data_IF_849898211693
#
_entry.id   IF_849898211693
#
_cell.length_a   1.000
_cell.length_b   1.000
_cell.length_c   1.000
_cell.angle_alpha   90.00
_cell.angle_beta   90.00
_cell.angle_gamma   90.00
#
_symmetry.space_group_name_H-M   'P 1'
#
loop_
_entity.id
_entity.type
_entity.pdbx_description
1 polymer ?
#
# COMPACT_ATOMS: atom_id res chain seq x y z
N UNK A 1 6.33 -23.40 5.79
CA UNK A 1 6.36 -22.15 6.63
C UNK A 1 4.38 -22.29 7.98
N UNK A 2 4.90 -22.20 9.10
CA UNK A 2 4.04 -22.36 9.72
C UNK A 2 3.83 -21.36 10.38
N UNK A 3 2.02 -20.26 10.48
CA UNK A 3 2.19 -18.95 10.72
C UNK A 3 0.88 -19.21 11.75
N UNK A 4 1.31 -18.63 13.32
CA UNK A 4 0.13 -18.65 14.44
C UNK A 4 -0.46 -16.77 14.01
N UNK A 5 -1.20 -16.70 13.93
CA UNK A 5 -2.01 -15.40 13.79
C UNK A 5 -3.26 -15.48 15.03
N UNK A 6 -2.88 -14.60 15.84
CA UNK A 6 -3.57 -14.15 17.08
C UNK A 6 -4.66 -12.93 16.85
N UNK A 7 -6.41 -13.30 16.48
CA UNK A 7 -7.25 -12.45 15.99
C UNK A 7 -7.35 -11.66 17.18
N UNK A 8 -7.59 -10.42 16.98
CA UNK A 8 -7.91 -9.08 17.33
C UNK A 8 -9.22 -9.24 18.30
N UNK A 9 -8.81 -8.37 19.34
CA UNK A 9 -10.01 -7.95 19.94
C UNK A 9 -11.12 -7.16 19.61
N UNK A 10 -12.33 -7.62 19.90
CA UNK A 10 -13.58 -6.40 19.54
C UNK A 10 -12.96 -5.49 19.79
N UNK A 11 -13.10 -3.98 19.18
CA UNK A 11 -13.08 -2.29 19.55
C UNK A 11 -14.40 -2.04 19.49
N UNK A 12 -14.57 -1.26 20.40
CA UNK A 12 -16.17 -0.65 20.46
C UNK A 12 -16.45 0.41 19.54
N UNK A 13 -17.63 1.07 19.32
CA UNK A 13 -17.83 2.41 18.47
C UNK A 13 -16.97 3.54 18.84
N UNK A 14 -17.32 3.96 20.76
CA UNK A 14 -16.59 4.69 20.63
C UNK A 14 -15.15 4.46 21.17
N UNK A 15 -14.25 3.60 20.92
CA UNK A 15 -12.58 3.42 20.27
C UNK A 15 -12.57 4.39 18.69
N UNK A 16 -13.60 3.66 17.98
CA UNK A 16 -13.73 3.87 16.27
C UNK A 16 -13.72 5.13 16.09
N UNK A 17 -14.91 6.38 16.87
CA UNK A 17 -15.03 7.46 16.79
C UNK A 17 -13.62 8.28 17.54
N UNK A 18 -13.17 7.82 18.46
CA UNK A 18 -12.22 8.75 19.45
C UNK A 18 -10.73 8.58 18.66
N UNK A 19 -10.43 7.16 17.71
CA UNK A 19 -9.33 6.92 16.44
C UNK A 19 -9.86 8.26 15.65
N UNK A 20 -10.73 8.29 14.84
CA UNK A 20 -11.05 9.00 13.80
C UNK A 20 -11.18 10.28 14.26
N UNK A 21 -11.31 11.03 15.55
CA UNK A 21 -11.46 12.42 15.66
C UNK A 21 -9.81 12.62 16.18
N UNK A 22 -8.78 11.82 16.36
CA UNK A 22 -7.29 11.50 17.01
C UNK A 22 -6.48 11.92 15.16
N UNK A 23 -7.05 11.33 14.61
CA UNK A 23 -6.77 11.36 13.20
C UNK A 23 -6.85 12.55 12.02
N UNK A 24 -8.35 12.95 12.15
CA UNK A 24 -8.61 14.09 12.25
C UNK A 24 -7.97 15.34 12.44
N UNK A 25 -7.65 15.12 13.91
CA UNK A 25 -6.65 16.36 13.82
C UNK A 25 -5.34 16.18 13.90
N UNK A 26 -4.71 15.37 13.80
CA UNK A 26 -3.25 15.62 12.69
C UNK A 26 -3.39 15.00 11.56
N UNK A 27 -4.34 15.49 10.90
CA UNK A 27 -4.19 15.83 9.19
C UNK A 27 -4.06 16.95 9.35
N UNK A 28 -4.22 17.99 9.88
CA UNK A 28 -3.77 19.58 9.76
C UNK A 28 -2.35 19.84 10.12
N UNK A 29 -1.39 18.43 10.69
CA UNK A 29 0.16 18.92 10.28
C UNK A 29 0.64 17.57 10.14
N UNK A 30 -0.05 16.69 8.57
CA UNK A 30 0.11 15.99 8.71
C UNK A 30 0.52 16.24 6.37
N UNK A 31 1.81 15.70 6.26
CA UNK A 31 1.65 15.74 4.64
C UNK A 31 1.16 14.39 3.93
N UNK A 32 1.38 13.35 4.92
CA UNK A 32 0.96 11.93 3.98
C UNK A 32 -0.06 11.25 5.05
N UNK A 33 -1.29 10.83 4.73
CA UNK A 33 -1.91 9.67 5.23
C UNK A 33 -1.46 8.52 4.79
N UNK A 34 -1.05 7.48 5.77
CA UNK A 34 -1.02 6.24 5.45
C UNK A 34 -1.97 4.97 6.30
N UNK A 35 -3.03 4.19 5.30
CA UNK A 35 -4.04 3.29 5.62
C UNK A 35 -3.80 2.45 5.51
N UNK A 36 -3.38 1.34 6.38
CA UNK A 36 -2.78 0.18 6.15
C UNK A 36 -3.53 -1.11 7.08
N UNK A 37 -3.90 -2.47 6.49
CA UNK A 37 -3.95 -3.42 7.11
C UNK A 37 -5.41 -3.89 7.20
N UNK A 38 -5.87 -4.71 7.96
CA UNK A 38 -7.18 -5.06 8.30
C UNK A 38 -7.77 -4.76 9.53
N UNK A 39 -8.94 -4.55 9.47
CA UNK A 39 -9.49 -4.13 10.89
C UNK A 39 -10.03 -5.30 11.48
N UNK A 40 -9.48 -5.16 13.14
CA UNK A 40 -10.30 -5.72 14.02
C UNK A 40 -11.91 -5.60 14.04
N UNK A 41 -12.43 -6.72 14.78
CA UNK A 41 -13.99 -7.15 14.60
C UNK A 41 -14.46 -5.26 15.60
N UNK A 42 -15.63 -5.10 15.25
CA UNK A 42 -16.24 -3.72 15.57
C UNK A 42 -15.84 -2.10 14.75
N UNK A 43 -14.78 -2.68 13.85
CA UNK A 43 -14.63 -1.81 13.00
C UNK A 43 -15.28 -1.73 11.58
N UNK A 44 -16.07 -0.35 11.48
CA UNK A 44 -17.13 -0.20 9.68
C UNK A 44 -16.08 -0.60 8.83
N UNK A 45 -16.66 -1.02 7.89
CA UNK A 45 -15.99 -0.94 6.37
C UNK A 45 -15.97 -0.46 5.71
N UNK A 46 -16.34 1.13 6.29
CA UNK A 46 -16.41 2.39 5.33
C UNK A 46 -15.33 3.07 6.15
N UNK A 47 -14.95 2.80 7.17
CA UNK A 47 -13.68 3.39 8.27
C UNK A 47 -12.50 4.36 7.30
N UNK A 48 -11.85 3.15 6.33
CA UNK A 48 -11.13 4.06 5.67
C UNK A 48 -11.59 5.16 4.28
N UNK A 49 -12.67 4.87 4.37
CA UNK A 49 -12.91 6.02 3.30
C UNK A 49 -13.27 7.10 4.40
N UNK A 50 -13.86 7.19 5.38
CA UNK A 50 -13.85 7.95 6.30
C UNK A 50 -13.08 9.25 5.85
N UNK A 51 -11.51 8.03 6.73
CA UNK A 51 -10.43 9.16 6.98
C UNK A 51 -9.62 9.26 5.50
N UNK A 52 -10.19 8.79 4.31
CA UNK A 52 -10.15 9.21 3.15
C UNK A 52 -10.34 10.69 3.16
N UNK A 53 -11.92 10.79 3.29
CA UNK A 53 -12.84 11.83 2.98
C UNK A 53 -12.11 13.26 3.81
N UNK A 54 -11.91 12.67 5.11
CA UNK A 54 -11.10 13.84 6.01
C UNK A 54 -9.31 14.30 5.37
N UNK A 55 -8.97 13.28 4.60
CA UNK A 55 -7.62 13.67 4.37
C UNK A 55 -7.72 14.46 3.12
N UNK A 56 -8.35 14.56 2.30
CA UNK A 56 -8.93 14.98 1.39
C UNK A 56 -9.17 16.46 1.64
N UNK A 57 -10.42 16.12 2.90
CA UNK A 57 -10.51 17.86 3.57
C UNK A 57 -9.39 18.85 3.66
N UNK A 58 -8.69 18.32 4.25
CA UNK A 58 -6.74 18.92 4.75
C UNK A 58 -6.00 19.01 3.64
N UNK A 59 -6.48 18.58 2.63
CA UNK A 59 -5.28 18.40 1.34
C UNK A 59 -4.34 17.80 1.34
N UNK A 60 -4.59 16.71 2.61
CA UNK A 60 -3.25 15.61 2.47
C UNK A 60 -3.49 14.43 1.63
N UNK A 61 -2.60 13.89 1.12
CA UNK A 61 -2.81 12.72 -0.03
C UNK A 61 -2.64 11.46 0.89
N UNK A 62 -3.87 10.55 0.58
CA UNK A 62 -4.12 8.77 1.04
C UNK A 62 -2.99 7.99 0.29
N UNK A 63 -2.44 7.03 1.12
CA UNK A 63 -2.02 5.89 0.24
C UNK A 63 -2.98 4.80 1.22
N UNK A 64 -3.90 4.32 0.45
CA UNK A 64 -4.04 2.45 1.05
C UNK A 64 -3.77 1.63 0.37
N UNK A 65 -3.35 0.32 1.57
CA UNK A 65 -3.11 -0.86 1.72
C UNK A 65 -3.95 -1.61 1.84
N UNK A 66 -5.01 -1.59 1.55
CA UNK A 66 -6.01 -2.63 2.36
C UNK A 66 -6.99 -3.47 1.24
N UNK A 67 -7.88 -4.17 1.83
CA UNK A 67 -8.43 -5.47 0.88
C UNK A 67 -10.00 -5.48 0.85
N UNK A 68 -10.74 -6.15 -0.09
CA UNK A 68 -12.01 -6.46 0.40
C UNK A 68 -13.31 -5.25 0.48
N UNK A 69 -13.63 -5.23 1.48
CA UNK A 69 -14.94 -4.26 1.31
C UNK A 69 -14.20 -2.42 1.95
N UNK A 70 -13.23 -2.67 2.78
CA UNK A 70 -12.69 -1.78 3.20
C UNK A 70 -11.90 -1.14 2.28
N UNK A 71 -11.08 -1.86 1.08
CA UNK A 71 -10.40 -1.12 -0.18
C UNK A 71 -11.68 -0.51 -1.11
N UNK A 72 -12.84 -1.06 -1.24
CA UNK A 72 -13.71 -1.36 -2.25
C UNK A 72 -14.52 0.46 -1.50
N UNK A 73 -14.73 0.40 -0.50
CA UNK A 73 -15.23 1.85 -0.09
C UNK A 73 -14.07 3.17 -0.21
N UNK A 74 -13.00 2.51 0.18
CA UNK A 74 -11.66 3.57 -0.19
C UNK A 74 -11.82 4.21 -1.27
N UNK A 75 -11.85 3.51 -2.28
CA UNK A 75 -11.56 3.42 -3.67
C UNK A 75 -12.47 4.72 -4.11
N UNK A 76 -13.99 4.65 -3.47
CA UNK A 76 -15.03 5.77 -3.57
C UNK A 76 -14.33 6.53 -3.58
N UNK A 77 -13.58 7.28 -2.90
CA UNK A 77 -13.65 8.40 -1.98
C UNK A 77 -11.83 9.10 -2.84
N UNK A 78 -11.51 8.12 -4.31
CA UNK A 78 -10.44 8.24 -4.89
C UNK A 78 -9.04 9.02 -4.15
N UNK A 79 -8.64 7.68 -3.50
CA UNK A 79 -7.04 7.78 -2.80
C UNK A 79 -6.38 8.36 -3.63
N UNK A 80 -4.87 8.70 -3.19
CA UNK A 80 -3.56 9.15 -4.05
C UNK A 80 -3.30 7.69 -4.46
N UNK A 81 -2.93 6.43 -3.58
CA UNK A 81 -2.14 5.71 -4.09
C UNK A 81 -2.87 4.66 -3.44
N UNK A 82 -3.07 3.60 -4.21
CA UNK A 82 -3.33 2.14 -3.29
C UNK A 82 -2.32 0.85 -3.67
N UNK A 83 -2.54 0.39 -3.20
CA UNK A 83 -1.12 -0.78 -3.10
C UNK A 83 -1.36 -2.31 -2.29
N UNK A 84 -2.85 -2.75 -2.89
CA UNK A 84 -2.98 -3.89 -2.47
C UNK A 84 -2.04 -5.25 -3.27
N UNK A 85 -1.94 -6.02 -2.73
CA UNK A 85 -1.22 -6.87 -3.53
C UNK A 85 -2.07 -8.36 -4.49
N UNK A 86 -1.86 -8.49 -5.33
CA UNK A 86 -2.72 -9.11 -6.63
C UNK A 86 -3.67 -9.91 -6.37
N UNK A 87 -3.50 -10.64 -5.14
CA UNK A 87 -4.66 -11.95 -5.02
C UNK A 87 -5.73 -10.90 -4.24
N UNK A 88 -5.38 -9.98 -3.30
CA UNK A 88 -6.37 -9.18 -2.35
C UNK A 88 -7.00 -8.00 -3.81
N UNK A 89 -6.19 -7.56 -4.49
CA UNK A 89 -7.11 -6.85 -6.04
C UNK A 89 -8.19 -7.92 -6.39
N UNK A 90 -7.46 -9.14 -6.78
CA UNK A 90 -8.75 -9.86 -7.32
C UNK A 90 -9.86 -10.47 -6.78
N UNK A 91 -10.28 -10.17 -4.89
CA UNK A 91 -10.75 -10.84 -4.33
C UNK A 91 -11.44 -9.69 -3.50
N UNK A 92 -11.12 -8.13 -4.06
CA UNK A 92 -11.42 -7.09 -3.71
C UNK A 92 -12.76 -6.24 -4.70
N UNK A 93 -12.40 -6.83 -6.01
CA UNK A 93 -12.89 -6.35 -7.40
C UNK A 93 -13.44 -7.78 -8.03
N UNK A 94 -14.03 -8.78 -7.44
CA UNK A 94 -14.27 -10.05 -7.81
C UNK A 94 -14.23 -10.55 -9.53
N UNK A 95 -12.46 -9.99 -9.47
CA UNK A 95 -11.72 -10.28 -10.65
C UNK A 95 -11.80 -11.58 -10.96
N UNK A 96 -11.52 -12.30 -12.09
CA UNK A 96 -11.79 -13.90 -12.60
C UNK A 96 -10.55 -14.95 -11.87
N UNK A 97 -11.04 -15.76 -11.37
CA UNK A 97 -9.89 -16.64 -10.51
C UNK A 97 -9.11 -17.10 -11.80
N UNK A 98 -8.95 -16.43 -12.91
CA UNK A 98 -8.07 -17.27 -14.08
C UNK A 98 -6.77 -16.83 -14.39
N UNK A 99 -5.67 -16.83 -13.75
CA UNK A 99 -4.74 -16.71 -13.43
C UNK A 99 -4.53 -15.01 -13.31
N UNK A 100 -4.55 -14.16 -11.79
CA UNK A 100 -5.05 -12.72 -12.11
C UNK A 100 -3.99 -12.08 -12.82
N UNK A 101 -3.90 -11.24 -13.40
CA UNK A 101 -3.36 -10.31 -14.26
C UNK A 101 -3.13 -9.17 -13.77
N UNK A 102 -1.57 -8.72 -13.55
CA UNK A 102 -1.46 -7.52 -12.69
C UNK A 102 -2.13 -6.11 -13.56
N UNK A 103 -2.01 -6.40 -15.08
CA UNK A 103 -2.68 -5.29 -15.76
C UNK A 103 -3.91 -5.03 -15.44
N UNK A 104 -4.61 -6.24 -15.56
CA UNK A 104 -6.29 -5.84 -15.26
C UNK A 104 -6.28 -5.34 -14.12
N UNK A 105 -5.46 -6.17 -13.44
CA UNK A 105 -5.98 -5.48 -11.69
C UNK A 105 -5.81 -4.13 -11.60
N UNK A 106 -4.35 -3.38 -11.90
CA UNK A 106 -4.00 -2.04 -12.15
C UNK A 106 -5.33 -1.03 -12.93
N UNK A 107 -5.86 -1.39 -13.79
CA UNK A 107 -6.80 -1.09 -14.59
C UNK A 107 -7.83 -0.72 -13.74
N UNK A 108 -8.48 -2.14 -13.53
CA UNK A 108 -9.71 -2.00 -12.70
C UNK A 108 -9.54 -0.98 -11.47
N UNK A 109 -8.39 -1.04 -10.18
CA UNK A 109 -8.38 -0.15 -9.67
C UNK A 109 -8.02 1.47 -9.79
N UNK A 110 -7.73 1.60 -11.28
CA UNK A 110 -7.69 3.03 -11.96
C UNK A 110 -9.64 3.08 -11.57
N UNK A 111 -10.18 2.35 -12.41
CA UNK A 111 -11.40 2.69 -12.92
C UNK A 111 -12.38 2.94 -11.52
N UNK A 112 -12.10 1.79 -10.75
CA UNK A 112 -12.85 2.02 -9.11
C UNK A 112 -12.11 3.53 -8.71
N UNK A 113 -11.79 3.91 -8.97
CA UNK A 113 -11.13 5.56 -8.15
C UNK A 113 -9.25 6.10 -8.00
N UNK A 114 -8.81 4.83 -8.08
CA UNK A 114 -7.17 5.14 -7.71
C UNK A 114 -7.06 6.05 -8.54
N UNK A 115 -6.06 7.36 -8.50
CA UNK A 115 -5.36 8.16 -8.84
C UNK A 115 -4.22 6.86 -9.60
N UNK A 116 -3.53 6.74 -8.76
CA UNK A 116 -2.53 5.47 -9.24
C UNK A 116 -2.78 4.06 -8.19
N UNK A 117 -2.11 3.28 -8.70
CA UNK A 117 -2.44 1.88 -8.44
C UNK A 117 -0.99 1.16 -8.74
N UNK A 118 -0.47 0.53 -7.59
CA UNK A 118 0.87 -0.41 -7.13
C UNK A 118 -0.09 -1.90 -6.74
N UNK A 119 0.38 -2.73 -8.05
CA UNK A 119 0.11 -3.85 -7.38
C UNK A 119 0.93 -4.81 -6.98
N UNK A 120 1.33 -5.50 -5.99
CA UNK A 120 2.74 -6.22 -5.03
C UNK A 120 2.33 -7.84 -6.07
N UNK A 121 3.33 -8.49 -6.13
CA UNK A 121 3.55 -9.67 -6.76
C UNK A 121 4.92 -10.26 -5.99
N UNK A 122 5.06 -9.85 -4.83
CA UNK A 122 5.70 -10.29 -3.89
C UNK A 122 7.56 -10.14 -4.44
N UNK A 123 8.08 -11.58 -4.47
CA UNK A 123 9.25 -11.42 -5.18
C UNK A 123 9.13 -11.49 -6.42
N UNK A 124 8.14 -11.01 -7.18
CA UNK A 124 8.15 -10.98 -9.03
C UNK A 124 7.72 -9.73 -8.98
N UNK A 125 7.85 -8.82 -8.37
CA UNK A 125 7.66 -7.11 -8.17
C UNK A 125 6.89 -6.83 -7.96
N UNK A 126 6.28 -5.30 -9.04
CA UNK A 126 5.44 -4.81 -8.76
C UNK A 126 4.61 -4.40 -10.47
N UNK A 127 3.27 -3.80 -10.49
CA UNK A 127 2.68 -3.09 -11.24
C UNK A 127 2.18 -2.02 -10.73
N UNK A 128 3.18 -0.43 -11.42
CA UNK A 128 2.22 0.49 -11.16
C UNK A 128 1.75 1.33 -12.13
N UNK A 129 0.32 1.88 -12.22
CA UNK A 129 0.13 2.50 -13.28
C UNK A 129 -1.36 3.80 -12.91
N UNK A 130 -1.17 4.80 -13.36
CA UNK A 130 -1.95 5.79 -13.92
C UNK A 130 -3.24 5.53 -14.40
N UNK A 131 -3.95 6.79 -14.33
CA UNK A 131 -5.24 6.91 -15.31
C UNK A 131 -5.08 7.39 -17.10
N UNK A 132 -3.85 7.82 -17.08
CA UNK A 132 -3.15 7.61 -18.75
C UNK A 132 -2.76 6.56 -19.57
N UNK A 133 -2.93 5.05 -18.79
CA UNK A 133 -2.64 3.94 -18.79
C UNK A 133 -1.19 3.44 -19.48
N UNK A 134 -0.37 4.42 -18.89
CA UNK A 134 0.92 3.98 -19.25
C UNK A 134 1.20 3.09 -17.75
N UNK A 135 2.09 1.83 -17.79
CA UNK A 135 2.40 1.18 -17.06
C UNK A 135 3.71 1.05 -16.76
N UNK A 136 4.59 0.40 -15.54
CA UNK A 136 5.63 0.42 -15.00
C UNK A 136 5.81 -1.21 -14.42
N UNK A 137 6.64 -1.97 -14.61
CA UNK A 137 7.09 -3.02 -14.31
C UNK A 137 8.07 -2.73 -13.14
N UNK A 138 7.90 -2.98 -11.84
CA UNK A 138 9.34 -2.56 -11.02
C UNK A 138 9.68 -3.88 -10.81
N UNK A 139 10.66 -4.38 -10.43
CA UNK A 139 11.26 -5.56 -10.61
C UNK A 139 12.49 -5.04 -9.14
N UNK A 140 11.81 -6.30 -8.13
CA UNK A 140 12.98 -5.72 -6.77
C UNK A 140 14.59 -6.05 -6.97
N UNK A 141 15.58 -6.13 -5.95
CA UNK A 141 16.78 -6.76 -6.15
C UNK A 141 16.40 -8.20 -5.56
N UNK A 142 17.46 -9.41 -6.13
CA UNK A 142 17.40 -10.05 -5.57
C UNK A 142 17.62 -9.96 -4.02
N UNK A 143 17.27 -11.03 -2.81
CA UNK A 143 17.86 -11.10 -1.86
C UNK A 143 17.22 -12.18 -1.44
N UNK A 144 18.29 -13.11 -0.21
CA UNK A 144 18.01 -14.04 0.42
C UNK A 144 16.96 -13.64 1.66
N UNK A 145 15.40 -14.02 1.74
CA UNK A 145 14.82 -12.92 2.50
C UNK A 145 15.00 -14.00 3.73
N UNK A 146 15.10 -13.52 4.93
CA UNK A 146 15.16 -13.78 6.20
C UNK A 146 13.34 -13.94 7.32
N UNK A 147 12.82 -12.84 6.58
CA UNK A 147 11.53 -12.71 7.14
C UNK A 147 10.96 -11.41 6.44
N UNK A 148 9.56 -12.18 5.12
CA UNK A 148 8.99 -11.21 4.43
C UNK A 148 7.59 -10.38 5.19
N UNK A 149 7.71 -10.92 6.07
CA UNK A 149 6.19 -9.91 7.10
C UNK A 149 6.59 -8.61 7.02
N UNK A 150 5.48 -7.52 6.78
CA UNK A 150 5.45 -6.54 7.33
C UNK A 150 6.25 -5.38 5.55
N UNK A 151 6.86 -6.26 4.58
CA UNK A 151 7.19 -6.07 3.28
C UNK A 151 6.83 -4.91 2.78
N UNK A 152 4.97 -5.21 3.05
CA UNK A 152 3.89 -4.06 2.16
C UNK A 152 3.49 -2.93 3.00
N UNK A 153 3.97 -3.31 4.28
CA UNK A 153 3.84 -1.46 5.02
C UNK A 153 4.94 -0.96 4.95
N UNK A 154 6.62 -1.49 4.66
CA UNK A 154 7.16 -0.72 4.79
C UNK A 154 7.57 -0.50 3.85
N UNK A 155 7.20 -0.85 2.45
CA UNK A 155 6.93 -0.43 1.03
C UNK A 155 6.06 0.62 0.59
N UNK A 156 4.84 0.96 1.62
CA UNK A 156 4.14 1.86 1.77
C UNK A 156 4.58 3.20 2.30
N UNK A 157 5.44 2.44 3.51
CA UNK A 157 6.07 3.67 4.83
C UNK A 157 7.27 4.29 3.31
N UNK A 158 7.50 4.03 3.14
CA UNK A 158 9.35 4.03 1.81
C UNK A 158 8.50 4.78 0.95
N UNK A 159 7.36 4.71 0.06
CA UNK A 159 6.69 5.61 -0.88
C UNK A 159 6.86 6.90 -0.42
N UNK A 160 5.84 7.10 0.37
CA UNK A 160 5.21 8.31 0.88
C UNK A 160 6.61 9.30 1.70
N UNK A 161 7.90 8.34 1.98
CA UNK A 161 8.83 8.86 2.59
C UNK A 161 9.50 9.70 1.44
N UNK A 162 9.71 9.15 0.34
CA UNK A 162 10.11 9.35 -1.17
C UNK A 162 9.84 10.70 -1.84
N UNK A 163 8.39 10.32 -1.74
CA UNK A 163 7.18 11.38 -2.30
C UNK A 163 7.50 12.61 -1.51
N UNK A 164 7.47 12.31 -0.38
CA UNK A 164 7.70 14.20 0.75
C UNK A 164 9.13 14.33 0.24
N UNK A 165 10.44 13.76 -0.20
CA UNK A 165 11.44 14.25 -0.30
C UNK A 165 11.47 14.50 -2.04
N UNK A 166 10.28 14.73 -2.15
CA UNK A 166 9.95 15.00 -3.72
C UNK A 166 10.47 14.67 -5.03
N UNK A 167 10.92 13.11 -4.44
CA UNK A 167 10.74 12.54 -5.63
C UNK A 167 9.24 12.11 -6.55
N UNK A 168 9.59 11.66 -7.64
CA UNK A 168 8.24 11.18 -8.81
C UNK A 168 7.54 10.21 -8.50
N UNK A 169 6.62 9.86 -9.20
CA UNK A 169 5.81 8.56 -8.33
C UNK A 169 6.85 7.32 -9.10
N UNK A 170 7.60 6.99 -9.60
CA UNK A 170 8.24 5.95 -10.37
C UNK A 170 9.41 5.94 -9.45
N UNK A 171 10.36 6.81 -9.07
CA UNK A 171 11.07 6.76 -8.01
C UNK A 171 10.64 6.24 -6.69
N UNK A 172 9.92 7.08 -5.95
CA UNK A 172 8.76 6.59 -4.84
C UNK A 172 8.76 5.17 -4.85
N UNK A 173 8.00 4.90 -5.99
CA UNK A 173 7.73 3.14 -5.89
C UNK A 173 8.95 2.23 -5.80
N UNK A 174 10.34 2.35 -6.27
CA UNK A 174 11.78 2.41 -6.57
C UNK A 174 11.69 1.61 -5.19
N UNK A 175 11.93 3.52 -4.55
CA UNK A 175 12.61 3.47 -2.98
C UNK A 175 11.49 2.68 -2.17
N UNK A 176 10.41 2.53 -2.36
CA UNK A 176 9.76 1.59 -1.41
C UNK A 176 9.62 0.42 -1.86
N UNK A 177 10.06 -0.07 -2.92
CA UNK A 177 10.68 -1.39 -3.18
C UNK A 177 11.82 -1.58 -2.87
N UNK A 178 12.74 -0.83 -2.58
CA UNK A 178 13.81 -1.25 -1.76
C UNK A 178 13.77 -0.95 -0.60
N UNK A 179 13.26 -0.30 0.33
CA UNK A 179 12.72 -0.40 1.78
C UNK A 179 11.98 -1.79 2.24
N UNK A 180 11.24 -2.26 1.24
CA UNK A 180 10.77 -3.62 1.62
C UNK A 180 11.15 -4.87 1.40
N UNK A 181 12.59 -5.01 0.48
CA UNK A 181 13.82 -5.63 0.39
C UNK A 181 14.68 -5.74 1.08
N UNK A 182 14.72 -4.26 1.87
CA UNK A 182 15.30 -4.52 2.91
C UNK A 182 14.83 -4.84 3.98
N UNK A 183 13.64 -4.70 4.86
CA UNK A 183 12.94 -5.51 5.68
C UNK A 183 13.07 -6.63 5.88
N UNK A 184 12.49 -7.48 4.22
CA UNK A 184 13.40 -8.68 4.46
C UNK A 184 14.34 -9.45 4.58
N UNK A 185 15.26 -8.89 4.94
CA UNK A 185 17.14 -9.29 5.32
C UNK A 185 16.57 -9.33 7.04
N UNK A 186 15.78 -8.40 7.55
CA UNK A 186 15.64 -8.55 9.04
C UNK A 186 15.02 -9.79 9.62
N UNK A 187 15.25 -10.01 10.94
CA UNK A 187 14.19 -11.23 11.48
C UNK A 187 13.11 -10.75 11.68
N UNK A 188 13.26 -9.29 11.98
CA UNK A 188 12.10 -8.33 12.85
C UNK A 188 11.37 -7.34 11.93
N UNK A 189 9.95 -8.18 11.84
CA UNK A 189 8.85 -7.04 10.69
C UNK A 189 9.17 -5.43 11.50
N UNK A 190 9.04 -4.75 9.73
CA UNK A 190 8.81 -3.54 9.79
C UNK A 190 10.46 -3.17 10.50
N UNK A 191 11.53 -3.57 10.34
CA UNK A 191 12.96 -2.88 10.79
C UNK A 191 13.66 -2.70 9.54
N UNK A 192 13.74 -1.57 9.42
CA UNK A 192 14.31 -1.57 8.06
C UNK A 192 16.01 -0.32 8.63
N UNK A 193 17.28 -0.96 7.76
CA UNK A 193 18.45 -0.24 8.04
C UNK A 193 18.56 0.79 6.80
N UNK A 194 18.78 2.20 6.95
CA UNK A 194 18.62 3.07 5.72
C UNK A 194 19.98 2.35 5.24
N UNK A 195 20.84 2.05 5.64
CA UNK A 195 22.63 1.45 4.51
C UNK A 195 21.97 0.62 3.72
N UNK A 196 20.77 -0.57 4.47
CA UNK A 196 20.34 -1.63 3.31
C UNK A 196 19.64 -1.25 2.43
N UNK A 197 18.96 -0.23 2.50
CA UNK A 197 18.17 0.44 1.64
C UNK A 197 18.86 1.17 0.11
N UNK A 198 19.60 1.61 0.56
CA UNK A 198 20.67 2.82 0.31
C UNK A 198 21.51 1.65 -0.94
N UNK A 199 22.14 0.77 -0.23
CA UNK A 199 22.70 -0.37 -1.42
C UNK A 199 21.98 -1.53 -2.12
N UNK A 200 20.56 -1.32 -2.01
CA UNK A 200 19.47 -1.92 -3.01
C UNK A 200 18.96 -1.39 -3.76
N UNK A 201 18.67 0.10 -3.57
CA UNK A 201 18.19 0.93 -4.36
C UNK A 201 19.13 0.82 -5.50
N UNK A 202 20.04 0.67 -6.12
CA UNK A 202 20.75 0.88 -7.19
C UNK A 202 20.45 -0.30 -8.29
N UNK A 203 19.61 -1.57 -7.23
CA UNK A 203 19.29 -2.80 -8.48
C UNK A 203 17.63 -3.11 -8.40
N UNK A 204 16.47 -2.05 -7.62
CA UNK A 204 15.91 -2.00 -8.14
C UNK A 204 15.63 -1.43 -9.53
N UNK A 205 14.56 -1.93 -10.50
CA UNK A 205 14.42 -1.73 -11.77
C UNK A 205 12.76 -1.45 -12.51
N UNK A 206 13.34 -0.01 -12.42
CA UNK A 206 11.83 0.25 -12.70
C UNK A 206 11.73 -0.04 -14.51
N UNK A 207 10.84 -0.54 -15.19
CA UNK A 207 10.89 -0.77 -16.89
C UNK A 207 9.53 -0.41 -17.32
N UNK A 208 9.00 0.39 -18.21
CA UNK A 208 8.29 0.89 -18.88
C UNK A 208 7.59 -0.11 -19.58
N UNK A 209 6.28 -0.39 -18.98
CA UNK A 209 5.91 -1.38 -20.01
C UNK A 209 5.33 -1.16 -21.48
N UNK A 210 5.15 -1.85 -22.49
CA UNK A 210 4.77 -1.28 -23.80
C UNK A 210 3.17 -1.35 -24.00
#
# INVERSE_FOLDING_TARGET
MTELVEEALPVSEGDVAALEEFVRRRLREAEALCLVGSFPPGVPDDFYARLTAAAHEAGVQVLVDAQKASLRAALEERPFLVKPNLEETAATLDLPNVEPDARAAVAALIEAGARWALVSMGASGSLLGDGSGELWNIEPPRVEAVNPIGSGDVMAAGILLALGRGSDMLGAAAYGTACAAANALTPTSGVVRPADVDALLPWVRPARLA
#
